data_IF_327410711566
#
_entry.id   IF_327410711566
#
_cell.length_a   1.000
_cell.length_b   1.000
_cell.length_c   1.000
_cell.angle_alpha   90.00
_cell.angle_beta   90.00
_cell.angle_gamma   90.00
#
_symmetry.space_group_name_H-M   'P 1'
#
loop_
_entity.id
_entity.type
_entity.pdbx_description
1 polymer ?
#
# COMPACT_ATOMS: atom_id res chain seq x y z
N UNK A 1 -10.54 -1.12 14.16
CA UNK A 1 -9.59 -1.22 13.51
C UNK A 1 -10.63 -1.72 11.74
N UNK A 2 -10.44 -1.46 11.02
CA UNK A 2 -11.34 -2.07 9.80
C UNK A 2 -10.80 -3.37 9.45
N UNK A 3 -11.63 -4.28 9.09
CA UNK A 3 -11.04 -6.00 8.69
C UNK A 3 -11.71 -6.22 7.63
N UNK A 4 -11.55 -7.58 7.43
CA UNK A 4 -12.19 -8.26 6.12
C UNK A 4 -13.87 -7.89 6.72
N UNK A 5 -14.05 -7.95 5.30
CA UNK A 5 -15.54 -7.55 4.72
C UNK A 5 -15.88 -6.71 5.14
N UNK A 6 -15.00 -5.23 5.91
CA UNK A 6 -15.57 -3.57 5.18
C UNK A 6 -15.37 -3.42 4.73
N UNK A 7 -15.89 -2.08 4.30
CA UNK A 7 -15.53 -1.18 3.06
C UNK A 7 -14.75 -0.17 3.34
N UNK A 8 -13.43 -0.25 2.15
CA UNK A 8 -12.31 0.70 2.62
C UNK A 8 -12.92 2.09 2.65
N UNK A 9 -12.28 2.93 3.36
CA UNK A 9 -12.81 4.33 3.37
C UNK A 9 -12.39 5.14 2.12
N UNK A 10 -13.67 5.84 1.65
CA UNK A 10 -13.51 7.50 0.93
C UNK A 10 -12.51 7.98 1.31
N UNK A 11 -11.56 8.64 0.62
CA UNK A 11 -10.32 9.50 1.04
C UNK A 11 -10.05 10.29 -0.21
N UNK A 12 -9.48 10.98 -0.64
CA UNK A 12 -9.19 12.12 -1.34
C UNK A 12 -7.43 12.78 -1.07
N UNK A 13 -6.63 12.14 -1.45
CA UNK A 13 -4.80 13.12 -1.03
C UNK A 13 -4.06 13.53 -1.94
N UNK A 14 -3.31 14.21 -1.91
CA UNK A 14 -1.79 14.17 -2.94
C UNK A 14 -1.34 13.53 -2.95
N UNK A 15 -1.14 12.60 -4.02
CA UNK A 15 0.22 11.78 -3.86
C UNK A 15 0.87 12.37 -4.80
N UNK A 16 2.50 11.72 -4.31
CA UNK A 16 3.87 12.30 -5.33
C UNK A 16 3.57 10.44 -6.17
N UNK A 17 4.16 10.78 -7.54
CA UNK A 17 3.45 9.83 -8.49
C UNK A 17 5.45 9.68 -9.15
N UNK A 18 5.85 10.94 -9.49
CA UNK A 18 7.35 11.16 -10.46
C UNK A 18 7.73 11.83 -9.50
N UNK A 19 9.13 11.81 -10.59
CA UNK A 19 10.24 12.95 -9.94
C UNK A 19 10.44 14.23 -11.11
N UNK A 20 9.79 13.86 -12.31
CA UNK A 20 9.92 14.51 -13.41
C UNK A 20 9.21 15.70 -13.34
N UNK A 21 9.54 17.24 -13.64
CA UNK A 21 9.53 18.13 -13.25
C UNK A 21 7.71 18.78 -13.78
N UNK A 22 7.03 19.24 -13.11
CA UNK A 22 5.86 19.46 -14.01
C UNK A 22 4.71 18.44 -13.80
N UNK A 23 5.24 17.18 -12.85
CA UNK A 23 4.60 15.81 -13.28
C UNK A 23 4.68 14.73 -11.97
N UNK A 24 5.01 15.78 -10.95
CA UNK A 24 5.42 15.12 -9.39
C UNK A 24 4.21 14.71 -8.64
N UNK A 25 3.27 15.10 -9.15
CA UNK A 25 2.01 14.79 -7.77
C UNK A 25 0.66 14.88 -8.70
N UNK A 26 -0.23 14.07 -8.29
CA UNK A 26 -1.43 14.31 -8.40
C UNK A 26 -2.24 13.75 -7.40
N UNK A 27 -3.86 14.03 -7.34
CA UNK A 27 -4.68 13.53 -6.62
C UNK A 27 -5.20 12.29 -6.28
N UNK A 28 -4.99 11.36 -5.44
CA UNK A 28 -5.50 9.79 -5.70
C UNK A 28 -6.78 10.07 -4.50
N UNK A 29 -7.90 9.11 -5.37
CA UNK A 29 -8.44 8.84 -4.32
C UNK A 29 -9.08 7.28 -3.77
N UNK A 30 -10.45 6.57 -3.34
CA UNK A 30 -10.63 5.47 -3.86
C UNK A 30 -11.49 4.92 -4.25
N UNK A 31 -11.66 6.02 -5.28
CA UNK A 31 -12.57 5.94 -6.86
C UNK A 31 -11.02 5.92 -7.99
N UNK A 32 -10.01 6.28 -7.81
CA UNK A 32 -8.91 6.26 -8.44
C UNK A 32 -8.75 4.74 -9.30
N UNK A 33 -8.47 3.99 -10.09
CA UNK A 33 -8.27 3.05 -10.63
C UNK A 33 -9.70 2.32 -10.63
N UNK A 34 -10.46 2.70 -11.00
CA UNK A 34 -11.95 1.69 -11.16
C UNK A 34 -11.74 0.24 -11.40
N UNK A 35 -12.04 -0.66 -11.09
CA UNK A 35 -12.39 -1.81 -11.60
C UNK A 35 -11.02 -2.46 -11.26
N UNK A 36 -9.76 -2.22 -10.14
CA UNK A 36 -8.92 -2.77 -10.14
C UNK A 36 -9.10 -3.03 -8.86
N UNK A 37 -8.02 -4.36 -8.21
CA UNK A 37 -7.48 -4.62 -6.87
C UNK A 37 -6.51 -3.71 -6.58
N UNK A 38 -6.37 -3.23 -5.20
CA UNK A 38 -5.99 -2.22 -4.58
C UNK A 38 -5.30 -3.00 -4.08
N UNK A 39 -3.55 -2.62 -3.29
CA UNK A 39 -3.26 -3.02 -2.04
C UNK A 39 -2.60 -1.30 -1.69
N UNK A 40 -2.65 -1.23 -0.19
CA UNK A 40 -2.30 0.10 0.30
C UNK A 40 -1.18 -1.02 1.33
N UNK A 41 -0.14 0.07 1.17
CA UNK A 41 0.40 -0.04 2.45
C UNK A 41 0.96 0.86 3.11
N UNK A 42 0.56 0.94 4.23
CA UNK A 42 1.47 2.40 5.25
C UNK A 42 3.02 2.11 5.82
N UNK A 43 3.62 2.97 6.37
CA UNK A 43 4.74 3.36 6.89
C UNK A 43 4.55 4.37 7.99
N UNK A 44 5.30 4.40 9.07
CA UNK A 44 5.38 5.21 9.84
C UNK A 44 5.87 6.64 9.26
N UNK A 45 7.12 6.77 8.62
CA UNK A 45 7.52 8.36 8.65
C UNK A 45 8.70 8.27 7.62
N UNK A 46 8.94 9.15 6.44
CA UNK A 46 9.50 9.04 5.57
C UNK A 46 11.05 9.44 6.35
N UNK A 47 12.04 9.17 5.52
CA UNK A 47 13.73 9.32 5.93
C UNK A 47 14.38 8.50 7.12
N UNK A 48 13.47 7.59 7.02
CA UNK A 48 13.80 6.13 8.10
C UNK A 48 14.61 5.23 7.56
N UNK A 49 14.62 4.14 8.76
CA UNK A 49 15.84 2.71 8.12
C UNK A 49 15.00 1.75 7.68
N UNK A 50 13.87 1.15 7.89
CA UNK A 50 12.97 0.18 7.39
C UNK A 50 12.05 0.12 6.54
N UNK A 51 11.79 1.86 6.45
CA UNK A 51 10.54 2.08 5.56
C UNK A 51 11.53 2.32 3.84
N UNK A 52 12.21 2.39 3.44
CA UNK A 52 12.82 2.57 2.64
C UNK A 52 12.88 0.82 2.00
N UNK A 53 13.95 -0.33 2.89
CA UNK A 53 13.04 -0.76 1.83
C UNK A 53 12.22 -1.77 1.74
N UNK A 54 11.11 -1.50 2.73
CA UNK A 54 9.88 -1.94 1.80
C UNK A 54 8.95 -1.40 0.87
N UNK A 55 9.17 -0.14 1.07
CA UNK A 55 8.38 0.57 -0.49
C UNK A 55 9.37 0.00 -1.58
N UNK A 56 10.68 -0.34 -1.49
CA UNK A 56 11.72 -0.90 -2.59
C UNK A 56 11.35 -1.95 -3.07
N UNK A 57 11.07 -2.78 -1.61
CA UNK A 57 10.11 -4.55 -2.23
C UNK A 57 9.30 -4.49 -2.76
N UNK A 58 7.94 -3.33 -2.63
CA UNK A 58 6.83 -3.66 -3.44
C UNK A 58 6.97 -2.67 -4.63
N UNK A 59 8.22 -1.51 -5.11
CA UNK A 59 8.28 -1.86 -6.20
C UNK A 59 8.76 -2.30 -6.99
N UNK A 60 9.94 -2.84 -6.48
CA UNK A 60 9.88 -4.23 -7.57
C UNK A 60 9.14 -5.40 -7.98
N UNK A 61 7.96 -5.43 -6.52
CA UNK A 61 6.95 -6.12 -7.24
C UNK A 61 5.74 -5.76 -8.06
N UNK A 62 5.54 -4.10 -8.31
CA UNK A 62 4.65 -3.38 -8.62
C UNK A 62 4.41 -3.98 -10.29
N UNK A 63 5.16 -4.57 -11.00
CA UNK A 63 5.11 -5.33 -12.18
C UNK A 63 4.02 -6.68 -12.11
N UNK A 64 3.92 -7.33 -11.36
CA UNK A 64 3.63 -8.53 -10.46
C UNK A 64 2.09 -8.50 -10.67
N UNK A 65 2.24 -7.37 -9.55
CA UNK A 65 1.10 -6.72 -8.97
C UNK A 65 -0.10 -6.26 -10.22
N UNK A 66 0.40 -5.45 -10.93
CA UNK A 66 -0.24 -4.65 -12.13
C UNK A 66 -0.67 -6.15 -13.08
N UNK A 67 -0.11 -7.25 -13.16
CA UNK A 67 -0.35 -8.68 -13.95
C UNK A 67 -1.40 -9.20 -13.35
N UNK A 68 -2.09 -8.69 -12.43
CA UNK A 68 -2.84 -9.26 -12.03
C UNK A 68 -4.09 -8.21 -11.58
N UNK A 69 -3.70 -7.22 -12.12
CA UNK A 69 -5.38 -6.47 -12.45
C UNK A 69 -5.00 -5.77 -10.73
N UNK A 70 -4.03 -5.51 -10.13
CA UNK A 70 -3.70 -4.98 -8.86
C UNK A 70 -3.16 -3.66 -8.82
N UNK A 71 -3.48 -2.08 -8.24
CA UNK A 71 -2.36 -1.23 -8.23
C UNK A 71 -2.13 -1.12 -7.40
N UNK A 72 -0.94 -1.64 -7.11
CA UNK A 72 0.03 -0.72 -5.09
C UNK A 72 0.24 0.61 -5.07
N UNK A 73 -0.82 1.13 -3.72
CA UNK A 73 -0.25 2.37 -3.57
C UNK A 73 0.35 2.46 -1.43
N UNK A 74 1.10 3.27 -2.09
CA UNK A 74 1.85 3.41 -0.23
C UNK A 74 1.57 4.89 0.05
N UNK A 75 1.47 4.74 1.84
CA UNK A 75 1.29 6.02 1.79
C UNK A 75 2.01 6.09 3.91
N UNK A 76 2.31 7.56 3.95
CA UNK A 76 2.47 7.69 5.47
C UNK A 76 1.91 8.90 5.47
N UNK A 77 1.76 9.50 6.87
CA UNK A 77 1.44 11.27 7.11
C UNK A 77 1.99 12.35 6.99
N UNK A 78 3.37 12.07 5.79
CA UNK A 78 4.19 13.03 5.33
C UNK A 78 3.43 13.56 4.67
N UNK A 79 4.21 14.50 4.12
CA UNK A 79 3.81 15.79 2.86
C UNK A 79 3.85 15.12 1.50
N UNK A 80 3.64 15.52 0.57
CA UNK A 80 3.81 15.20 -0.98
C UNK A 80 5.05 15.49 -0.97
N UNK A 81 5.27 16.82 -0.62
CA UNK A 81 6.88 17.36 -0.78
C UNK A 81 7.97 16.87 -0.27
N UNK A 82 7.31 16.21 1.26
CA UNK A 82 8.89 15.03 1.53
C UNK A 82 8.72 14.11 1.19
N UNK A 83 7.97 13.46 0.58
CA UNK A 83 8.02 11.79 -0.47
C UNK A 83 8.52 12.46 -1.58
N UNK A 84 8.43 13.98 -2.54
CA UNK A 84 9.57 14.03 -3.48
C UNK A 84 11.04 14.18 -2.84
N UNK A 85 10.95 15.18 -2.03
CA UNK A 85 12.58 15.00 -1.37
C UNK A 85 13.46 13.49 -0.94
N UNK A 86 12.46 12.65 -0.77
CA UNK A 86 12.73 11.54 -0.56
C UNK A 86 13.22 10.51 -1.21
N UNK A 87 12.15 10.70 -2.51
CA UNK A 87 12.06 9.73 -3.90
C UNK A 87 13.32 10.62 -4.78
N UNK A 88 13.93 11.72 -4.24
CA UNK A 88 15.24 12.58 -4.74
C UNK A 88 16.44 11.91 -4.01
N UNK A 89 16.28 11.76 -2.61
CA UNK A 89 17.81 11.36 -2.45
C UNK A 89 18.16 10.08 -2.00
N UNK A 90 16.90 9.18 -2.30
CA UNK A 90 17.12 7.91 -2.29
C UNK A 90 17.01 6.73 -3.09
N UNK A 91 18.22 6.67 -3.49
CA UNK A 91 18.58 5.48 -4.69
C UNK A 91 17.49 4.67 -5.11
N UNK A 92 16.99 3.97 -3.98
CA UNK A 92 15.72 2.78 -4.49
C UNK A 92 14.34 3.46 -4.63
N UNK A 93 14.33 4.67 -5.04
CA UNK A 93 13.01 5.76 -4.67
C UNK A 93 13.14 5.93 -6.02
N UNK A 94 14.23 6.53 -6.37
CA UNK A 94 14.13 7.03 -7.74
C UNK A 94 13.47 6.80 -8.68
N UNK A 95 13.03 5.77 -8.99
CA UNK A 95 11.84 5.20 -10.27
C UNK A 95 10.77 4.38 -9.94
N UNK A 96 10.86 4.87 -8.40
CA UNK A 96 9.59 4.18 -7.88
C UNK A 96 7.86 4.08 -8.71
N UNK A 97 7.75 2.93 -8.93
CA UNK A 97 6.43 3.19 -9.65
C UNK A 97 5.23 3.14 -9.41
N UNK A 98 5.35 3.05 -7.55
CA UNK A 98 3.91 3.19 -6.94
C UNK A 98 4.16 4.94 -6.25
N UNK A 99 2.68 5.33 -6.50
CA UNK A 99 2.22 6.14 -5.61
C UNK A 99 2.42 6.69 -4.63
N UNK A 100 3.01 7.98 -3.73
CA UNK A 100 3.40 7.74 -2.30
C UNK A 100 2.05 8.83 -2.23
N UNK A 101 0.54 8.54 -0.97
CA UNK A 101 -0.07 9.40 -0.67
C UNK A 101 0.41 9.87 0.23
N UNK A 102 -0.15 11.29 0.73
CA UNK A 102 0.53 12.08 1.88
C UNK A 102 -1.10 12.17 2.38
N UNK A 103 -1.19 11.03 3.57
CA UNK A 103 -2.41 11.49 4.53
C UNK A 103 -2.15 12.79 5.61
N UNK A 104 -1.91 13.73 5.10
CA UNK A 104 -1.17 14.94 5.83
C UNK A 104 -2.34 15.26 7.14
N UNK A 105 -3.71 14.67 7.18
CA UNK A 105 -4.70 14.90 7.81
C UNK A 105 -4.83 13.87 8.99
N UNK A 106 -4.12 12.91 8.44
CA UNK A 106 -4.39 11.84 9.01
C UNK A 106 -5.71 11.11 9.11
N UNK A 107 -6.68 11.66 8.02
CA UNK A 107 -8.20 10.94 7.98
C UNK A 107 -8.07 9.58 8.12
N UNK A 108 -7.58 9.37 6.81
CA UNK A 108 -7.52 7.83 6.04
C UNK A 108 -6.91 6.48 7.73
N UNK A 109 -5.65 7.20 7.44
CA UNK A 109 -5.06 6.81 8.82
C UNK A 109 -6.33 6.40 10.34
N UNK A 110 -6.87 7.33 10.51
CA UNK A 110 -8.02 7.84 11.58
C UNK A 110 -9.27 6.60 11.20
N UNK A 111 -9.69 6.89 9.63
CA UNK A 111 -10.72 6.09 9.42
C UNK A 111 -10.36 3.89 9.42
N UNK A 112 -9.09 4.11 9.31
CA UNK A 112 -8.83 2.37 9.24
C UNK A 112 -8.38 1.98 10.50
N UNK A 113 -8.40 3.31 11.33
CA UNK A 113 -7.71 3.01 12.88
C UNK A 113 -6.00 2.08 12.86
N UNK A 114 -5.34 2.77 12.18
CA UNK A 114 -3.87 2.12 12.23
C UNK A 114 -2.96 3.23 12.32
N UNK A 115 -3.38 4.23 13.23
CA UNK A 115 -2.54 4.94 13.76
C UNK A 115 -1.90 4.59 15.02
N UNK A 116 -0.86 4.46 14.75
CA UNK A 116 -0.26 4.31 16.37
C UNK A 116 -0.81 5.65 17.61
N UNK A 117 -1.09 4.66 18.40
CA UNK A 117 -1.95 5.51 19.44
C UNK A 117 -0.63 6.60 20.50
N UNK A 118 0.49 6.29 20.64
CA UNK A 118 1.67 7.12 21.37
C UNK A 118 1.94 8.42 20.40
N UNK A 119 2.63 8.29 19.28
CA UNK A 119 2.71 8.61 18.08
C UNK A 119 2.20 9.53 16.86
N UNK A 120 0.51 9.03 17.04
CA UNK A 120 0.20 9.77 15.66
C UNK A 120 0.54 8.85 14.01
N UNK A 121 2.05 8.16 13.82
CA UNK A 121 2.38 8.03 12.79
C UNK A 121 1.59 6.51 12.62
N UNK A 122 1.12 5.82 10.95
CA UNK A 122 1.04 4.49 10.57
C UNK A 122 1.49 3.99 11.24
N UNK A 123 1.39 2.55 11.54
CA UNK A 123 1.86 1.49 12.09
C UNK A 123 1.60 0.54 10.63
N UNK A 124 2.61 -0.36 10.16
CA UNK A 124 3.06 -0.55 9.12
C UNK A 124 1.78 -1.98 8.65
N UNK A 125 0.96 -1.27 8.08
CA UNK A 125 -0.46 -1.55 7.85
C UNK A 125 -0.57 -2.04 6.22
N UNK A 126 -1.04 -3.02 5.76
CA UNK A 126 -1.27 -3.30 4.48
C UNK A 126 -2.99 -3.90 4.01
N UNK A 127 -3.69 -3.69 3.07
CA UNK A 127 -4.69 -4.45 2.68
C UNK A 127 -5.01 -3.82 1.26
N UNK A 128 -5.58 -5.57 1.40
CA UNK A 128 -5.82 -6.00 -0.07
C UNK A 128 -7.50 -5.33 -0.27
N UNK A 129 -7.86 -4.61 -1.13
CA UNK A 129 -8.93 -4.34 -1.32
C UNK A 129 -9.42 -4.29 -2.92
N UNK A 130 -10.44 -5.25 -2.83
CA UNK A 130 -11.35 -6.04 -3.97
C UNK A 130 -11.92 -4.61 -4.93
N UNK A 131 -12.25 -5.09 -5.89
CA UNK A 131 -12.36 -4.06 -7.18
C UNK A 131 -14.01 -3.63 -6.71
N UNK A 132 -14.45 -3.75 -5.83
CA UNK A 132 -16.05 -3.38 -5.60
C UNK A 132 -15.65 -2.76 -4.30
N UNK A 133 -14.20 -2.28 -3.52
CA UNK A 133 -13.91 -1.99 -2.43
C UNK A 133 -14.15 -1.94 -1.02
N UNK A 134 -14.41 -3.72 -0.74
CA UNK A 134 -14.24 -4.19 0.09
C UNK A 134 -12.93 -5.12 0.77
N UNK A 135 -12.68 -4.71 1.83
CA UNK A 135 -11.62 -5.44 2.50
C UNK A 135 -11.61 -6.91 2.35
N UNK A 136 -10.19 -7.45 1.90
CA UNK A 136 -10.47 -8.91 1.58
C UNK A 136 -9.27 -9.44 2.17
N UNK A 137 -8.16 -8.97 2.42
CA UNK A 137 -7.26 -9.32 3.46
C UNK A 137 -6.44 -7.97 4.50
N UNK A 138 -6.16 -7.92 5.74
CA UNK A 138 -5.46 -6.78 6.52
C UNK A 138 -4.03 -7.76 6.97
N UNK A 139 -3.18 -6.86 7.25
CA UNK A 139 -1.77 -6.96 8.02
C UNK A 139 -1.17 -5.60 8.88
N UNK A 140 -1.16 -5.94 10.34
CA UNK A 140 -0.54 -5.30 10.73
C UNK A 140 0.70 -5.07 11.59
N UNK A 141 1.95 -4.65 11.43
CA UNK A 141 3.01 -4.95 11.84
C UNK A 141 3.11 -4.10 12.70
N UNK A 142 3.91 -4.04 13.79
CA UNK A 142 4.64 -2.63 14.51
C UNK A 142 5.84 -2.25 13.91
N UNK A 143 6.24 -1.21 14.57
CA UNK A 143 7.15 -0.31 14.25
C UNK A 143 8.47 -0.70 13.61
N UNK A 144 8.81 -1.84 14.26
CA UNK A 144 9.88 -2.33 14.38
C UNK A 144 10.24 -3.67 13.11
N UNK A 145 9.09 -4.00 12.83
CA UNK A 145 8.79 -5.44 11.90
C UNK A 145 8.94 -4.64 10.69
N UNK A 146 9.56 -4.90 9.90
CA UNK A 146 9.27 -4.86 8.03
C UNK A 146 8.20 -6.44 7.86
N UNK A 147 7.72 -6.00 6.59
CA UNK A 147 6.73 -7.16 6.10
C UNK A 147 7.47 -7.79 5.09
N UNK A 148 6.31 -8.76 4.64
CA UNK A 148 6.82 -9.52 3.43
C UNK A 148 6.06 -9.07 2.12
N UNK A 149 6.69 -8.57 0.93
CA UNK A 149 5.68 -8.02 0.19
C UNK A 149 5.43 -9.13 -0.71
N UNK A 150 6.11 -10.88 -0.83
CA UNK A 150 5.66 -11.77 -1.40
C UNK A 150 4.33 -12.14 -0.78
N UNK A 151 4.44 -12.72 0.59
CA UNK A 151 3.41 -12.68 1.09
C UNK A 151 1.83 -12.34 0.64
N UNK A 152 2.07 -11.05 0.42
CA UNK A 152 0.79 -10.28 0.24
C UNK A 152 0.63 -10.23 -1.22
N UNK A 153 1.48 -10.78 -2.45
CA UNK A 153 1.75 -11.20 -3.81
C UNK A 153 0.79 -12.68 -3.61
N UNK A 154 1.01 -13.25 -2.85
CA UNK A 154 0.25 -14.65 -2.71
C UNK A 154 -1.05 -14.96 -2.30
N UNK A 155 -1.14 -13.57 -0.83
CA UNK A 155 -2.47 -13.63 -0.74
C UNK A 155 -3.40 -13.10 -1.94
N UNK A 156 -3.13 -12.38 -2.90
CA UNK A 156 -3.79 -11.89 -3.56
C UNK A 156 -4.07 -12.81 -4.71
N UNK A 157 -2.66 -13.60 -4.78
CA UNK A 157 -3.38 -14.97 -5.84
C UNK A 157 -4.17 -16.01 -5.69
N UNK A 158 -4.00 -15.93 -4.17
CA UNK A 158 -4.86 -17.07 -3.58
C UNK A 158 -6.64 -16.46 -3.33
N UNK A 159 -6.91 -14.89 -3.05
CA UNK A 159 -8.31 -13.99 -3.17
C UNK A 159 -8.40 -14.49 -4.70
N UNK A 160 -8.11 -14.21 -5.89
CA UNK A 160 -8.33 -14.69 -7.34
C UNK A 160 -9.13 -15.54 -7.60
N UNK A 161 -8.45 -16.40 -7.10
CA UNK A 161 -9.39 -17.81 -7.72
C UNK A 161 -10.19 -18.26 -7.61
N UNK A 162 -10.90 -17.62 -6.16
CA UNK A 162 -12.10 -17.36 -5.59
C UNK A 162 -12.63 -19.19 -5.09
N UNK A 163 -11.48 -19.36 -5.05
CA UNK A 163 -11.28 -21.40 -4.18
C UNK A 163 -11.13 -20.89 -3.08
N UNK A 164 -10.97 -22.84 -2.60
CA UNK A 164 -10.73 -22.94 -1.16
C UNK A 164 -9.34 -23.34 -1.04
N UNK A 165 -8.37 -22.46 -1.30
CA UNK A 165 -7.14 -22.83 -0.98
C UNK A 165 -6.62 -22.53 0.25
N UNK A 166 -5.43 -23.74 0.37
CA UNK A 166 -5.14 -24.61 1.86
C UNK A 166 -3.73 -24.21 2.03
N UNK A 167 -3.74 -24.26 3.12
CA UNK A 167 -2.53 -23.88 4.05
C UNK A 167 -1.00 -23.74 3.31
N UNK A 168 -0.84 -22.39 3.32
CA UNK A 168 0.59 -22.50 2.41
C UNK A 168 0.65 -22.45 0.72
N UNK A 169 -0.65 -22.63 0.42
CA UNK A 169 -0.99 -22.78 -1.10
C UNK A 169 -0.34 -21.44 -1.65
N UNK A 170 0.56 -21.73 -2.62
CA UNK A 170 0.75 -20.98 -3.85
C UNK A 170 0.50 -21.19 -5.12
N UNK A 171 0.76 -19.90 -5.94
CA UNK A 171 0.04 -19.90 -7.77
C UNK A 171 0.43 -21.24 -8.36
N UNK A 172 -0.59 -21.76 -8.96
CA UNK A 172 -0.10 -23.04 -9.52
C UNK A 172 -0.19 -24.50 -8.90
N UNK A 173 -0.10 -24.30 -7.59
CA UNK A 173 -1.17 -25.59 -6.77
C UNK A 173 -2.35 -25.63 -6.80
N UNK A 174 -2.94 -26.88 -6.93
CA UNK A 174 -4.30 -27.61 -6.81
C UNK A 174 -4.95 -26.55 -5.65
N UNK A 175 -6.01 -26.46 -5.94
CA UNK A 175 -7.18 -25.91 -4.77
C UNK A 175 -7.76 -26.97 -3.92
N UNK A 176 -8.81 -26.98 -2.97
CA UNK A 176 -9.53 -28.12 -2.14
C UNK A 176 -10.95 -28.12 -3.52
#
# INVERSE_FOLDING_TARGET
MLGVGDKFPAFSVMATVSREKGKEFETISDASYPGKWKVYFFWPMDFTFVCPTEIAAFGKLAKDFADRDAQVLGGSTDSEFVHLAWRTHHEDLHDLPIPMLADKKQELGKALDVLHKGIGMYLRATYIVDPEGTIRFVSVNDLSVGRNPQEVLRVLDALQTDELCPCNWEKGQATL
#
